data_IF_653489501588
#
_entry.id   IF_653489501588
#
_cell.length_a   1.000
_cell.length_b   1.000
_cell.length_c   1.000
_cell.angle_alpha   90.00
_cell.angle_beta   90.00
_cell.angle_gamma   90.00
#
_symmetry.space_group_name_H-M   'P 1'
#
loop_
_entity.id
_entity.type
_entity.pdbx_description
1 polymer ?
#
# COMPACT_ATOMS: atom_id res chain seq x y z
N UNK A 1 6.65 -11.50 -38.17
CA UNK A 1 7.38 -10.35 -37.72
C UNK A 1 7.18 -10.03 -36.14
N UNK A 2 8.44 -10.24 -35.49
CA UNK A 2 8.62 -10.74 -34.12
C UNK A 2 8.72 -9.14 -33.23
N UNK A 3 7.58 -8.89 -32.21
CA UNK A 3 7.61 -7.68 -31.71
C UNK A 3 9.00 -7.07 -31.03
N UNK A 4 9.76 -5.96 -31.43
CA UNK A 4 10.55 -5.76 -30.95
C UNK A 4 10.17 -4.90 -29.49
N UNK A 5 9.24 -5.03 -28.99
CA UNK A 5 9.10 -4.72 -27.60
C UNK A 5 8.86 -6.05 -26.66
N UNK A 6 9.56 -5.91 -25.68
CA UNK A 6 9.95 -6.79 -24.36
C UNK A 6 8.47 -6.72 -23.97
N UNK A 7 7.63 -8.57 -23.34
CA UNK A 7 6.10 -8.28 -22.65
C UNK A 7 6.22 -7.85 -21.50
N UNK A 8 7.31 -8.12 -20.55
CA UNK A 8 7.26 -8.04 -19.15
C UNK A 8 7.67 -6.43 -19.04
N UNK A 9 7.25 -5.39 -18.07
CA UNK A 9 7.32 -4.14 -18.03
C UNK A 9 8.74 -3.71 -17.45
N UNK A 10 8.96 -4.33 -16.36
CA UNK A 10 10.53 -4.42 -16.17
C UNK A 10 11.49 -4.87 -17.23
N UNK A 11 11.44 -5.78 -18.52
CA UNK A 11 12.00 -5.94 -19.62
C UNK A 11 11.90 -4.52 -20.69
N UNK A 12 10.88 -3.90 -20.46
CA UNK A 12 10.73 -2.72 -20.89
C UNK A 12 11.33 -1.39 -20.72
N UNK A 13 11.83 -1.40 -19.29
CA UNK A 13 12.17 -0.04 -18.71
C UNK A 13 13.87 -0.39 -19.15
N UNK A 14 13.88 -1.81 -18.53
CA UNK A 14 15.29 -2.00 -18.71
C UNK A 14 16.33 -1.71 -20.13
N UNK A 15 15.18 -1.85 -21.98
CA UNK A 15 15.65 -1.55 -22.97
C UNK A 15 14.97 -0.41 -22.95
N UNK A 16 14.20 0.79 -22.38
CA UNK A 16 14.11 2.18 -22.71
C UNK A 16 15.67 3.31 -21.75
N UNK A 17 16.08 2.40 -20.56
CA UNK A 17 17.72 2.87 -20.10
C UNK A 17 18.28 2.97 -20.55
N UNK A 18 18.54 1.35 -21.63
CA UNK A 18 19.95 1.18 -22.46
C UNK A 18 19.66 1.63 -23.39
N UNK A 19 18.60 1.96 -24.13
CA UNK A 19 18.32 3.08 -25.14
C UNK A 19 19.00 4.38 -25.09
N UNK A 20 18.47 4.71 -23.94
CA UNK A 20 18.87 5.99 -23.21
C UNK A 20 20.53 6.09 -23.05
N UNK A 21 21.30 5.10 -22.73
CA UNK A 21 22.61 5.06 -22.15
C UNK A 21 23.24 5.21 -23.52
N UNK A 22 22.59 4.05 -24.76
CA UNK A 22 23.53 3.89 -25.77
C UNK A 22 23.41 5.67 -26.65
N UNK A 23 22.39 6.63 -26.22
CA UNK A 23 21.92 7.82 -27.10
C UNK A 23 22.87 9.23 -26.46
N UNK A 24 23.60 8.60 -25.20
CA UNK A 24 24.29 9.19 -24.35
C UNK A 24 23.19 10.67 -23.12
N UNK A 25 21.57 10.23 -23.42
CA UNK A 25 21.10 10.87 -22.70
C UNK A 25 20.73 10.73 -21.51
N UNK A 26 20.68 11.70 -20.50
CA UNK A 26 20.57 12.50 -18.95
C UNK A 26 19.46 10.86 -19.02
N UNK A 27 19.96 10.77 -17.17
CA UNK A 27 19.38 9.28 -16.42
C UNK A 27 17.87 10.05 -15.97
N UNK A 28 17.02 8.96 -15.76
CA UNK A 28 15.91 9.35 -15.73
C UNK A 28 15.06 9.17 -14.04
N UNK A 29 13.93 9.77 -13.94
CA UNK A 29 13.64 9.53 -12.26
C UNK A 29 12.49 8.03 -12.32
N UNK A 30 12.29 7.35 -11.88
CA UNK A 30 11.24 6.48 -11.93
C UNK A 30 10.45 5.94 -10.06
N UNK A 31 9.05 6.42 -10.50
CA UNK A 31 8.67 6.10 -9.26
C UNK A 31 7.48 5.54 -9.56
N UNK A 32 7.72 4.06 -9.28
CA UNK A 32 6.64 2.67 -8.89
C UNK A 32 5.60 3.67 -8.34
N UNK A 33 4.09 3.38 -8.39
CA UNK A 33 2.99 3.18 -7.75
C UNK A 33 2.52 2.29 -7.14
N UNK A 34 3.50 0.60 -7.51
CA UNK A 34 2.50 -0.37 -7.05
C UNK A 34 2.14 -0.58 -5.73
N UNK A 35 1.85 -1.51 -4.97
CA UNK A 35 1.65 -1.79 -4.31
C UNK A 35 2.74 -2.94 -3.03
N UNK A 36 3.98 -2.54 -3.27
CA UNK A 36 5.09 -2.83 -3.06
C UNK A 36 5.63 -2.27 -1.91
N UNK A 37 6.35 -2.94 -0.57
CA UNK A 37 7.21 -2.01 0.15
C UNK A 37 8.32 -1.95 -0.78
N UNK A 38 8.63 -0.66 -0.48
CA UNK A 38 10.48 -0.45 -1.15
C UNK A 38 10.05 -0.62 -2.66
N UNK A 39 8.88 -0.18 -3.47
CA UNK A 39 8.78 -0.74 -4.64
C UNK A 39 9.59 -0.02 -5.49
N UNK A 40 10.30 1.11 -5.49
CA UNK A 40 11.30 1.88 -6.27
C UNK A 40 12.83 0.58 -5.91
N UNK A 41 13.24 0.86 -4.82
CA UNK A 41 14.41 -0.67 -4.43
C UNK A 41 13.99 -1.41 -4.91
N UNK A 42 12.56 -2.64 -5.07
CA UNK A 42 12.44 -3.76 -5.67
C UNK A 42 12.94 -3.38 -7.47
N UNK A 43 12.08 -2.65 -8.11
CA UNK A 43 11.68 -2.40 -9.48
C UNK A 43 13.08 -2.02 -10.05
N UNK A 44 13.97 -1.31 -9.11
CA UNK A 44 15.85 -1.36 -9.58
C UNK A 44 16.76 -2.45 -8.98
N UNK A 45 16.00 -3.21 -8.31
CA UNK A 45 16.90 -4.87 -7.79
C UNK A 45 16.49 -5.43 -9.66
N UNK A 46 14.97 -6.20 -9.76
CA UNK A 46 14.75 -6.50 -10.96
C UNK A 46 15.17 -6.18 -12.15
N UNK A 47 15.29 -4.71 -12.27
CA UNK A 47 15.91 -4.10 -13.75
C UNK A 47 17.40 -4.48 -13.80
N UNK A 48 18.09 -4.35 -12.78
CA UNK A 48 19.24 -4.87 -12.21
C UNK A 48 19.74 -6.15 -12.71
N UNK A 49 19.07 -6.97 -11.83
CA UNK A 49 19.09 -8.36 -12.30
C UNK A 49 18.85 -9.16 -13.87
N UNK A 50 17.87 -8.65 -14.49
CA UNK A 50 17.80 -8.59 -16.15
C UNK A 50 18.64 -8.02 -16.69
N UNK A 51 19.04 -6.54 -16.48
CA UNK A 51 20.44 -6.19 -17.55
C UNK A 51 21.73 -6.94 -17.12
N UNK A 52 22.03 -7.59 -15.95
CA UNK A 52 23.12 -8.37 -15.70
C UNK A 52 22.88 -9.90 -16.87
N UNK A 53 21.72 -10.52 -16.50
CA UNK A 53 21.64 -11.77 -17.43
C UNK A 53 21.40 -11.74 -19.03
N UNK A 54 21.07 -10.42 -19.14
CA UNK A 54 20.90 -9.82 -20.96
C UNK A 54 22.66 -9.59 -21.22
N UNK A 55 23.37 -9.48 -20.33
CA UNK A 55 24.70 -9.53 -20.12
C UNK A 55 25.15 -8.05 -20.93
N UNK A 56 24.54 -6.82 -20.46
CA UNK A 56 24.60 -5.67 -20.80
C UNK A 56 26.17 -5.10 -19.68
N UNK A 57 27.12 -4.34 -20.72
CA UNK A 57 28.11 -3.85 -20.02
C UNK A 57 27.86 -2.95 -19.08
N UNK A 58 29.14 -2.91 -18.05
CA UNK A 58 29.10 -2.65 -16.81
C UNK A 58 28.68 -0.79 -16.43
N UNK A 59 29.04 -0.16 -17.97
CA UNK A 59 28.66 1.16 -17.63
C UNK A 59 27.52 1.52 -17.61
N UNK A 60 26.56 0.81 -18.86
CA UNK A 60 25.03 0.73 -18.82
C UNK A 60 24.25 0.34 -17.78
N UNK A 61 24.99 -0.32 -16.99
CA UNK A 61 24.64 -0.93 -15.47
C UNK A 61 24.68 0.18 -14.79
N UNK A 62 25.76 0.51 -14.62
CA UNK A 62 25.78 1.71 -13.43
C UNK A 62 25.39 2.89 -14.13
N UNK A 63 24.95 3.30 -15.12
CA UNK A 63 23.46 3.99 -15.46
C UNK A 63 22.18 3.99 -15.08
N UNK A 64 21.81 2.81 -15.29
CA UNK A 64 20.60 1.73 -14.68
C UNK A 64 20.74 1.76 -13.16
N UNK A 65 21.49 1.62 -12.01
CA UNK A 65 21.85 1.07 -10.99
C UNK A 65 22.19 2.70 -10.37
N UNK A 66 23.07 3.44 -11.00
CA UNK A 66 23.56 4.45 -9.61
C UNK A 66 23.47 5.84 -10.54
N UNK A 67 22.94 5.61 -11.70
CA UNK A 67 22.72 6.91 -12.07
C UNK A 67 21.03 7.71 -12.18
N UNK A 68 20.29 7.03 -12.56
CA UNK A 68 18.91 6.58 -12.64
C UNK A 68 18.38 6.76 -10.97
N UNK A 69 17.53 7.51 -10.61
CA UNK A 69 16.83 7.76 -9.52
C UNK A 69 15.76 7.05 -9.47
N UNK A 70 15.72 6.40 -8.16
CA UNK A 70 14.86 4.83 -8.00
C UNK A 70 14.13 5.38 -6.52
N UNK A 71 12.75 5.64 -6.68
CA UNK A 71 12.39 6.43 -5.27
C UNK A 71 11.14 5.46 -4.92
N UNK A 72 11.21 5.11 -3.51
CA UNK A 72 10.07 4.55 -3.19
C UNK A 72 9.20 5.46 -3.01
N UNK A 73 7.88 4.90 -2.59
CA UNK A 73 6.27 5.51 -2.87
C UNK A 73 5.29 5.22 -2.39
N UNK A 74 4.26 5.22 -1.65
CA UNK A 74 3.35 4.46 -1.01
C UNK A 74 1.86 5.28 -1.91
N UNK A 75 1.18 4.93 -2.68
CA UNK A 75 -0.01 5.38 -2.89
C UNK A 75 -1.44 5.05 -2.06
N UNK A 76 -2.66 5.68 -2.24
CA UNK A 76 -3.54 5.22 -1.13
C UNK A 76 -4.50 6.06 -1.10
N UNK A 77 -5.36 5.79 -2.36
CA UNK A 77 -6.84 5.91 -2.50
C UNK A 77 -7.24 4.74 -2.52
N UNK A 78 -8.60 4.39 -2.75
CA UNK A 78 -9.32 3.37 -2.74
C UNK A 78 -10.63 4.12 -4.23
N UNK A 79 -10.38 2.75 -5.60
CA UNK A 79 -11.06 3.18 -6.44
C UNK A 79 -11.78 1.87 -6.33
N UNK A 80 -12.93 2.17 -7.42
CA UNK A 80 -14.26 1.11 -7.23
C UNK A 80 -15.03 0.26 -8.32
N UNK A 81 -15.06 1.25 -9.14
CA UNK A 81 -15.23 0.97 -10.58
C UNK A 81 -14.71 1.78 -11.81
N UNK A 82 -14.27 1.27 -12.61
CA UNK A 82 -14.48 1.96 -13.85
C UNK A 82 -15.44 2.88 -14.73
N UNK A 83 -15.07 3.68 -15.28
CA UNK A 83 -16.49 4.38 -16.00
C UNK A 83 -16.08 4.43 -17.77
N UNK A 84 -16.53 4.41 -18.33
CA UNK A 84 -16.85 4.37 -20.01
C UNK A 84 -16.98 5.50 -20.59
N UNK A 85 -16.50 5.76 -21.80
CA UNK A 85 -14.93 5.12 -21.99
C UNK A 85 -13.66 5.09 -21.37
N UNK A 86 -13.62 6.03 -20.66
CA UNK A 86 -12.25 6.33 -19.42
C UNK A 86 -12.86 6.97 -18.65
N UNK A 87 -11.92 6.32 -17.28
CA UNK A 87 -12.19 7.09 -16.30
C UNK A 87 -12.25 6.15 -14.90
N UNK A 88 -12.78 6.48 -13.72
CA UNK A 88 -12.83 5.51 -12.94
C UNK A 88 -13.72 6.68 -11.45
N UNK A 89 -14.30 5.54 -10.48
CA UNK A 89 -15.14 6.06 -9.41
C UNK A 89 -13.90 5.64 -8.44
N UNK A 90 -13.59 7.10 -7.60
CA UNK A 90 -12.30 7.05 -6.84
C UNK A 90 -12.91 8.10 -5.45
N UNK A 91 -12.65 7.40 -4.50
CA UNK A 91 -12.88 8.37 -2.84
C UNK A 91 -12.09 9.75 -3.22
N UNK A 92 -12.46 10.96 -2.61
CA UNK A 92 -12.04 12.18 -2.17
C UNK A 92 -10.51 12.19 -1.70
N UNK A 93 -10.70 11.29 -0.73
CA UNK A 93 -9.09 11.52 -0.03
C UNK A 93 -8.07 10.70 -1.07
N UNK A 94 -7.13 11.09 -0.88
CA UNK A 94 -5.91 10.66 -1.95
C UNK A 94 -4.66 10.61 -1.17
N UNK A 95 -3.93 10.11 -1.19
CA UNK A 95 -1.99 10.09 -0.35
C UNK A 95 -1.28 9.63 -1.47
N UNK A 96 -0.37 10.90 -1.81
CA UNK A 96 0.73 10.31 -2.37
C UNK A 96 1.99 10.58 -1.55
N UNK A 97 2.68 9.56 -0.91
CA UNK A 97 3.57 9.41 -0.09
C UNK A 97 5.35 9.35 -0.76
N UNK A 98 6.02 10.19 -0.76
CA UNK A 98 7.29 9.99 -1.99
C UNK A 98 8.54 10.08 -0.74
N UNK A 99 9.45 9.07 -0.95
CA UNK A 99 10.71 9.05 -0.42
C UNK A 99 11.63 10.02 -0.62
N UNK A 100 12.11 10.84 0.12
CA UNK A 100 13.02 12.68 -0.26
C UNK A 100 14.66 11.43 -0.90
N UNK A 101 14.86 12.03 -2.30
CA UNK A 101 15.76 11.44 -2.10
C UNK A 101 16.74 13.00 -3.09
N UNK A 102 18.26 12.48 -2.77
CA UNK A 102 18.74 14.06 -3.62
C UNK A 102 18.47 14.23 -4.82
N UNK A 103 18.58 15.07 -5.76
CA UNK A 103 17.77 15.27 -7.01
C UNK A 103 16.41 14.34 -6.89
N UNK A 104 15.51 14.63 -6.58
CA UNK A 104 14.71 14.25 -6.63
C UNK A 104 13.59 15.69 -6.92
N UNK A 105 12.66 15.80 -7.60
CA UNK A 105 12.00 16.88 -8.21
C UNK A 105 10.65 16.18 -8.19
N UNK A 106 9.62 16.49 -7.63
CA UNK A 106 7.98 15.94 -7.48
C UNK A 106 7.63 16.75 -8.90
N UNK A 107 6.75 16.03 -9.33
CA UNK A 107 5.99 16.18 -11.27
C UNK A 107 5.64 17.25 -11.07
N UNK A 108 4.62 17.43 -9.75
CA UNK A 108 3.64 18.27 -9.40
C UNK A 108 3.55 18.72 -8.30
N UNK A 109 2.95 20.02 -7.39
CA UNK A 109 2.67 20.29 -6.89
C UNK A 109 1.34 20.31 -6.80
N UNK A 110 0.82 19.10 -5.34
CA UNK A 110 -0.65 18.61 -5.69
C UNK A 110 -0.74 18.68 -3.59
N UNK A 111 -1.94 18.63 -3.12
CA UNK A 111 -2.15 18.79 -1.55
C UNK A 111 -2.01 17.35 -0.86
N UNK A 112 -2.05 16.10 -2.03
CA UNK A 112 -1.92 15.07 -1.53
C UNK A 112 -0.79 14.01 -1.95
N UNK A 113 0.40 14.96 -2.55
CA UNK A 113 1.67 14.69 -2.72
C UNK A 113 2.16 15.00 -1.50
N UNK A 114 3.03 14.04 -0.70
CA UNK A 114 4.00 14.59 -0.08
C UNK A 114 4.86 14.00 -0.03
N UNK A 115 6.47 14.76 -0.09
CA UNK A 115 7.41 14.48 -0.44
C UNK A 115 8.46 14.36 1.22
N UNK A 116 8.73 13.04 1.76
CA UNK A 116 8.98 12.89 3.10
C UNK A 116 10.55 12.42 2.85
N UNK A 117 10.87 12.32 4.37
CA UNK A 117 12.00 12.05 4.29
C UNK A 117 12.21 10.20 4.49
N UNK A 118 11.06 9.81 5.34
CA UNK A 118 10.69 8.82 5.51
C UNK A 118 9.02 8.37 5.18
N UNK A 119 9.05 7.34 4.66
CA UNK A 119 8.20 6.73 4.44
C UNK A 119 7.33 5.75 4.84
N UNK A 120 8.17 5.05 5.69
CA UNK A 120 7.72 3.39 6.56
C UNK A 120 6.26 4.17 7.56
N UNK A 121 6.27 5.61 8.13
CA UNK A 121 5.35 5.87 8.91
C UNK A 121 3.84 5.82 8.46
N UNK A 122 3.73 6.49 7.07
CA UNK A 122 2.69 6.37 6.31
C UNK A 122 2.25 4.88 5.59
N UNK A 123 3.27 4.06 5.62
CA UNK A 123 3.10 2.62 5.32
C UNK A 123 3.24 1.82 6.50
N UNK A 124 2.76 1.84 7.26
CA UNK A 124 2.34 1.09 8.91
C UNK A 124 0.88 2.12 9.43
N UNK A 125 0.77 3.04 8.76
CA UNK A 125 -0.64 3.84 9.31
C UNK A 125 -1.38 2.69 8.25
N UNK A 126 -1.46 3.04 7.23
CA UNK A 126 -2.49 2.27 5.96
C UNK A 126 -2.32 0.62 5.91
N UNK A 127 -1.09 0.14 6.74
CA UNK A 127 -0.75 -1.14 7.00
C UNK A 127 -2.04 -1.67 7.92
N UNK A 128 -1.58 -1.41 9.05
CA UNK A 128 -2.13 -1.57 10.35
C UNK A 128 -3.65 -0.89 10.67
N UNK A 129 -3.85 0.21 10.09
CA UNK A 129 -5.17 0.73 10.36
C UNK A 129 -6.16 0.44 9.35
N UNK A 130 -6.22 1.23 8.25
CA UNK A 130 -6.59 0.92 7.00
C UNK A 130 -7.17 -0.59 6.23
N UNK A 131 -6.27 -1.53 6.08
CA UNK A 131 -5.42 -2.50 5.41
C UNK A 131 -6.13 -3.46 6.44
N UNK A 132 -5.61 -3.54 7.81
CA UNK A 132 -6.41 -4.35 8.98
C UNK A 132 -7.53 -4.34 9.35
N UNK A 133 -7.68 -3.39 9.64
CA UNK A 133 -9.65 -2.83 9.92
C UNK A 133 -10.53 -3.53 8.60
N UNK A 134 -10.08 -3.58 7.06
CA UNK A 134 -11.02 -3.91 6.14
C UNK A 134 -11.08 -5.52 6.13
N UNK A 135 -9.72 -5.81 6.37
CA UNK A 135 -9.67 -7.38 6.45
C UNK A 135 -10.60 -7.62 8.25
N UNK A 136 -10.44 -7.18 9.50
CA UNK A 136 -11.34 -7.85 10.23
C UNK A 136 -12.75 -7.29 9.99
N UNK A 137 -12.98 -6.43 9.35
CA UNK A 137 -14.29 -6.28 9.19
C UNK A 137 -14.77 -7.65 8.07
N UNK A 138 -14.00 -7.84 7.12
CA UNK A 138 -14.34 -8.64 6.05
C UNK A 138 -14.30 -10.09 7.04
N UNK A 139 -13.57 -10.55 8.05
CA UNK A 139 -13.54 -11.57 8.51
C UNK A 139 -14.94 -11.69 8.97
N UNK A 140 -15.31 -10.81 9.96
CA UNK A 140 -16.52 -11.21 11.21
C UNK A 140 -17.61 -11.13 10.16
N UNK A 141 -17.86 -10.50 8.66
CA UNK A 141 -18.30 -10.55 8.07
C UNK A 141 -19.09 -11.89 7.10
N UNK A 142 -17.50 -12.34 6.86
CA UNK A 142 -17.56 -13.84 6.57
C UNK A 142 -18.43 -15.49 7.45
N UNK A 143 -17.82 -14.73 8.64
CA UNK A 143 -18.53 -15.54 9.85
C UNK A 143 -19.97 -15.52 9.66
N UNK A 144 -20.43 -14.59 10.08
CA UNK A 144 -22.00 -14.25 10.52
C UNK A 144 -22.95 -13.80 9.27
N UNK A 145 -22.42 -13.27 7.95
CA UNK A 145 -23.80 -13.44 7.35
C UNK A 145 -23.16 -14.30 5.86
N UNK A 146 -22.05 -13.72 5.51
CA UNK A 146 -21.63 -14.14 4.21
C UNK A 146 -21.95 -13.69 2.98
N UNK A 147 -22.86 -13.12 3.08
CA UNK A 147 -24.28 -12.17 2.04
C UNK A 147 -22.87 -11.36 0.52
N UNK A 148 -23.16 -12.00 -0.70
CA UNK A 148 -22.24 -11.18 -1.77
C UNK A 148 -22.74 -9.87 -1.73
N UNK A 149 -23.92 -9.49 -1.27
CA UNK A 149 -24.37 -8.06 -1.66
C UNK A 149 -24.02 -6.97 -0.18
N UNK A 150 -22.90 -7.98 1.13
CA UNK A 150 -22.35 -7.19 1.64
C UNK A 150 -21.44 -5.97 1.11
N UNK A 151 -22.15 -4.42 1.70
CA UNK A 151 -21.14 -3.84 1.25
C UNK A 151 -20.73 -2.91 2.55
N UNK A 152 -19.50 -2.16 2.09
CA UNK A 152 -18.30 -1.51 3.71
C UNK A 152 -19.27 -0.50 4.37
N UNK A 153 -20.29 0.40 3.31
CA UNK A 153 -20.99 1.59 3.76
C UNK A 153 -22.20 0.75 4.74
N UNK A 154 -22.84 -0.50 4.72
CA UNK A 154 -23.86 -1.07 5.30
C UNK A 154 -23.17 -1.26 6.72
N UNK A 155 -21.99 -2.12 6.42
CA UNK A 155 -21.13 -2.59 7.70
C UNK A 155 -20.92 -1.55 8.75
N UNK A 156 -20.37 -0.22 8.23
CA UNK A 156 -20.23 1.15 9.11
C UNK A 156 -21.81 1.64 9.54
N UNK A 157 -22.56 1.45 8.61
CA UNK A 157 -24.01 2.02 9.28
C UNK A 157 -24.55 1.49 10.60
N UNK A 158 -24.20 0.10 10.89
CA UNK A 158 -24.40 -0.96 11.72
C UNK A 158 -23.51 -0.65 12.94
N UNK A 159 -24.36 -0.05 13.94
CA UNK A 159 -23.77 0.68 15.62
C UNK A 159 -22.58 -0.21 15.53
N UNK A 160 -22.94 -1.97 16.03
CA UNK A 160 -22.54 -3.26 16.74
C UNK A 160 -21.10 -3.41 15.68
N UNK A 161 -20.83 -3.32 14.31
CA UNK A 161 -19.84 -3.43 13.62
C UNK A 161 -18.99 -2.25 13.96
N UNK A 162 -19.68 -1.04 13.62
CA UNK A 162 -19.03 0.11 14.29
C UNK A 162 -18.07 0.16 15.53
N UNK A 163 -18.80 0.00 16.36
CA UNK A 163 -18.49 -0.44 17.95
C UNK A 163 -17.05 -1.32 17.82
N UNK A 164 -17.34 -2.24 17.25
CA UNK A 164 -16.10 -3.62 16.95
C UNK A 164 -14.62 -3.32 16.76
N UNK A 165 -15.24 -2.50 15.34
CA UNK A 165 -13.64 -1.87 14.62
C UNK A 165 -12.74 -0.64 15.84
N UNK A 166 -13.95 0.54 16.53
CA UNK A 166 -13.54 1.12 17.03
C UNK A 166 -12.80 0.73 18.63
N UNK A 167 -13.32 -0.62 19.23
CA UNK A 167 -12.63 -1.02 20.47
C UNK A 167 -11.47 -1.82 19.79
N UNK A 168 -11.20 -2.49 18.70
CA UNK A 168 -10.24 -2.88 18.11
C UNK A 168 -9.39 -2.35 17.86
N UNK A 169 -9.16 -0.67 17.30
CA UNK A 169 -8.16 0.25 17.26
C UNK A 169 -7.90 0.70 19.08
N UNK A 170 -8.66 1.10 19.31
CA UNK A 170 -8.66 1.85 21.09
C UNK A 170 -7.87 0.61 22.00
N UNK A 171 -8.02 -1.00 21.75
CA UNK A 171 -7.67 -1.49 22.39
C UNK A 171 -6.44 -2.13 22.17
N UNK A 172 -6.18 -2.60 20.89
CA UNK A 172 -5.18 -3.10 20.40
C UNK A 172 -4.25 -2.93 19.25
N UNK A 173 -4.65 -1.42 18.90
CA UNK A 173 -3.77 -0.83 17.82
C UNK A 173 -3.13 0.20 18.21
N UNK A 174 -3.87 1.18 18.96
CA UNK A 174 -3.43 2.80 19.18
C UNK A 174 -2.30 2.38 20.52
N UNK A 175 -2.32 1.30 21.52
CA UNK A 175 -1.64 0.92 22.49
C UNK A 175 -0.29 1.06 21.99
N UNK A 176 -0.28 0.06 20.60
CA UNK A 176 1.13 -0.17 20.14
C UNK A 176 2.03 1.17 19.11
N UNK A 177 1.24 2.05 18.56
CA UNK A 177 0.94 2.91 17.58
C UNK A 177 1.70 3.98 18.82
N UNK A 178 1.63 4.07 20.36
CA UNK A 178 1.53 4.95 21.05
C UNK A 178 3.01 4.66 21.60
N UNK A 179 3.41 3.22 21.94
CA UNK A 179 4.82 2.97 21.79
C UNK A 179 5.85 3.41 21.17
N UNK A 180 5.60 3.54 19.96
CA UNK A 180 6.16 3.82 18.47
C UNK A 180 6.05 5.20 18.57
N UNK A 181 5.78 6.06 19.53
CA UNK A 181 5.78 7.63 19.23
C UNK A 181 4.91 8.24 18.27
N UNK A 182 3.11 7.46 17.83
CA UNK A 182 2.69 7.74 16.25
C UNK A 182 1.27 7.84 17.46
N UNK A 183 1.56 7.94 18.58
CA UNK A 183 -0.66 8.00 18.87
C UNK A 183 -1.09 9.13 18.33
N UNK A 184 -0.85 10.07 18.14
CA UNK A 184 -1.49 11.11 17.64
C UNK A 184 -1.70 10.99 15.84
N UNK A 185 -0.71 11.00 15.37
CA UNK A 185 -1.16 10.58 14.01
C UNK A 185 -1.96 9.55 13.66
N UNK A 186 -2.02 7.97 14.69
CA UNK A 186 -2.95 6.75 14.31
C UNK A 186 -4.13 7.37 14.97
N UNK A 187 -4.66 8.02 15.69
CA UNK A 187 -5.74 8.53 15.56
C UNK A 187 -6.43 9.64 15.04
N UNK A 188 -5.68 10.40 14.98
CA UNK A 188 -5.91 11.14 13.36
C UNK A 188 -6.87 10.39 12.39
N UNK A 189 -5.64 9.28 11.45
CA UNK A 189 -5.66 8.89 10.50
C UNK A 189 -6.52 7.45 11.06
N UNK A 190 -6.93 7.02 12.43
CA UNK A 190 -8.19 6.08 12.37
C UNK A 190 -9.75 7.23 12.09
N UNK A 191 -9.68 8.53 12.70
CA UNK A 191 -10.71 9.04 11.89
C UNK A 191 -10.61 9.28 10.56
N UNK A 192 -9.95 9.52 9.94
CA UNK A 192 -9.60 9.59 8.32
C UNK A 192 -10.24 8.28 7.77
N UNK A 193 -10.11 6.83 8.48
CA UNK A 193 -10.45 5.55 7.97
C UNK A 193 -11.58 4.98 8.17
N UNK A 194 -11.89 5.59 9.27
CA UNK A 194 -13.92 5.69 10.11
C UNK A 194 -14.85 6.18 8.92
N UNK A 195 -14.12 7.45 8.41
CA UNK A 195 -15.15 8.52 7.46
C UNK A 195 -15.19 7.72 6.24
N UNK A 196 -13.33 7.16 6.05
CA UNK A 196 -13.60 6.36 4.07
C UNK A 196 -14.10 5.17 4.31
N UNK A 197 -14.17 4.67 5.45
CA UNK A 197 -15.26 3.23 4.87
C UNK A 197 -17.06 3.41 5.21
N UNK A 198 -17.20 4.51 5.93
CA UNK A 198 -18.67 5.43 5.75
C UNK A 198 -19.22 5.83 4.44
N UNK A 199 -18.19 5.98 3.17
CA UNK A 199 -18.54 6.73 2.49
C UNK A 199 -19.16 6.27 1.37
N UNK A 200 -20.80 6.82 1.48
CA UNK A 200 -22.04 5.95 0.44
C UNK A 200 -21.45 6.52 -1.07
N UNK A 201 -21.08 6.88 -1.44
CA UNK A 201 -20.30 7.18 -3.03
C UNK A 201 -19.44 5.33 -3.48
N UNK A 202 -19.28 4.54 -2.79
CA UNK A 202 -18.18 3.80 -2.98
C UNK A 202 -18.87 2.68 -3.19
N UNK A 203 -19.16 1.44 -4.01
CA UNK A 203 -19.34 0.56 -4.12
C UNK A 203 -18.46 -0.80 -3.44
N UNK A 204 -18.03 -0.62 -2.00
CA UNK A 204 -16.63 -1.74 -1.93
C UNK A 204 -17.75 -2.86 -1.54
N UNK A 205 -17.56 -3.78 -1.98
CA UNK A 205 -17.97 -5.29 -1.70
C UNK A 205 -17.11 -6.01 -0.78
N UNK A 206 -17.56 -6.39 0.08
CA UNK A 206 -17.06 -6.78 1.61
C UNK A 206 -16.10 -8.57 0.89
N UNK A 207 -17.11 -8.88 -0.31
CA UNK A 207 -16.40 -10.37 -0.82
C UNK A 207 -14.74 -9.99 -1.85
N UNK A 208 -15.18 -8.58 -2.41
CA UNK A 208 -13.90 -8.41 -3.00
C UNK A 208 -12.83 -8.17 -2.33
N UNK A 209 -13.21 -7.53 -1.07
CA UNK A 209 -12.16 -7.45 -0.03
C UNK A 209 -11.81 -8.46 1.01
N UNK A 210 -12.23 -9.82 0.46
CA UNK A 210 -12.24 -11.14 1.20
C UNK A 210 -11.71 -11.52 0.50
N UNK A 211 -10.98 -11.70 -1.19
CA UNK A 211 -9.99 -11.91 -1.83
C UNK A 211 -8.74 -12.15 -1.46
N UNK A 212 -8.22 -13.26 -1.44
CA UNK A 212 -7.30 -13.45 -0.48
C UNK A 212 -6.75 -13.01 0.96
N UNK A 213 -8.09 -13.63 1.61
CA UNK A 213 -8.24 -13.51 2.80
C UNK A 213 -6.85 -14.30 4.07
N UNK A 214 -6.63 -15.15 3.81
CA UNK A 214 -5.42 -15.69 4.48
C UNK A 214 -4.01 -15.01 3.93
N UNK A 215 -4.15 -14.37 3.34
CA UNK A 215 -2.24 -14.16 3.06
C UNK A 215 -2.58 -12.00 3.21
N UNK A 216 -4.43 -11.68 3.52
CA UNK A 216 -3.90 -10.70 4.02
C UNK A 216 -4.21 -10.39 5.71
N UNK A 217 -4.36 -11.46 6.27
CA UNK A 217 -4.55 -11.61 7.86
C UNK A 217 -3.02 -11.65 8.16
N UNK A 218 -2.34 -12.29 7.63
CA UNK A 218 -0.88 -12.78 7.62
C UNK A 218 -0.06 -11.82 7.37
N UNK A 219 -0.16 -10.78 6.30
CA UNK A 219 0.60 -9.88 6.11
C UNK A 219 0.16 -8.47 7.37
N UNK A 220 -1.07 -8.24 7.55
CA UNK A 220 -1.62 -6.98 8.08
C UNK A 220 -1.77 -7.47 9.91
N UNK A 221 -2.36 -8.42 10.28
CA UNK A 221 -2.58 -8.84 11.56
C UNK A 221 -1.60 -9.50 12.31
N UNK A 222 -0.91 -10.57 11.87
CA UNK A 222 0.13 -11.52 12.15
C UNK A 222 1.34 -11.02 12.45
N UNK A 223 1.75 -9.64 11.10
CA UNK A 223 3.07 -8.82 11.10
C UNK A 223 2.87 -7.48 11.85
N UNK A 224 1.66 -7.47 11.76
CA UNK A 224 1.41 -6.38 13.41
C UNK A 224 1.70 -7.14 15.05
N UNK A 225 0.92 -8.11 15.14
CA UNK A 225 1.15 -8.61 16.34
C UNK A 225 3.24 -9.10 16.47
N UNK A 226 3.73 -9.16 15.64
CA UNK A 226 5.30 -9.52 15.85
C UNK A 226 5.46 -7.96 15.98
N UNK A 227 5.33 -7.21 15.26
CA UNK A 227 5.48 -5.88 15.25
C UNK A 227 5.39 -5.00 16.68
N UNK A 228 3.96 -5.53 17.57
CA UNK A 228 4.09 -5.21 18.71
C UNK A 228 4.86 -6.30 19.88
N UNK A 229 5.40 -7.04 19.44
CA UNK A 229 6.31 -8.29 20.47
C UNK A 229 7.55 -7.61 20.09
N UNK A 230 8.13 -6.94 18.78
CA UNK A 230 9.33 -5.96 18.74
C UNK A 230 9.43 -5.14 19.90
N UNK A 231 8.18 -4.22 19.89
CA UNK A 231 8.17 -2.94 20.84
C UNK A 231 8.06 -3.35 22.34
N UNK A 232 7.45 -4.36 22.97
CA UNK A 232 7.41 -5.17 23.90
C UNK A 232 6.22 -4.38 24.47
N UNK A 233 5.26 -3.91 23.58
CA UNK A 233 3.83 -4.05 23.92
C UNK A 233 2.76 -4.53 24.53
N UNK A 234 2.70 -4.72 25.79
CA UNK A 234 2.01 -5.55 26.84
C UNK A 234 0.30 -4.95 26.56
N UNK A 235 -0.81 -5.25 25.35
CA UNK A 235 -1.47 -4.68 24.96
C UNK A 235 -2.48 -6.02 24.87
N UNK A 236 -3.58 -5.88 24.76
CA UNK A 236 -4.92 -6.87 24.37
C UNK A 236 -4.67 -6.95 22.91
N UNK A 237 -4.67 -8.39 22.72
CA UNK A 237 -4.66 -8.81 21.77
C UNK A 237 -5.40 -9.36 21.06
N UNK A 238 -6.65 -10.08 21.67
CA UNK A 238 -7.67 -11.61 21.70
C UNK A 238 -8.39 -11.07 20.09
N UNK A 239 -8.46 -10.04 19.94
CA UNK A 239 -9.91 -9.94 18.41
C UNK A 239 -8.92 -10.12 17.64
N UNK A 240 -7.21 -9.69 17.38
CA UNK A 240 -6.35 -10.28 16.49
C UNK A 240 -6.66 -11.72 16.61
N UNK A 241 -5.86 -12.06 17.36
CA UNK A 241 -6.12 -13.47 17.58
C UNK A 241 -6.84 -14.58 17.09
N UNK A 242 -8.21 -14.36 17.58
CA UNK A 242 -9.29 -14.53 17.37
C UNK A 242 -9.62 -14.54 15.54
N UNK A 243 -8.96 -13.72 15.08
CA UNK A 243 -9.06 -13.72 13.56
C UNK A 243 -7.97 -14.82 13.03
N UNK A 244 -6.70 -14.65 13.52
CA UNK A 244 -5.92 -15.18 13.09
C UNK A 244 -6.22 -16.81 13.16
N UNK A 245 -6.69 -17.04 14.68
CA UNK A 245 -7.64 -18.62 15.11
C UNK A 245 -8.11 -19.16 13.90
N UNK A 246 -8.87 -18.40 13.12
CA UNK A 246 -9.87 -18.82 12.33
C UNK A 246 -9.21 -19.39 10.54
N UNK A 247 -7.90 -18.84 10.36
CA UNK A 247 -7.19 -19.53 9.67
C UNK A 247 -6.54 -20.87 8.80
#
# INVERSE_FOLDING_TARGET
MINPVPRSFPAKILRLLSRRFEAGAEPVTLLPCELVSGNGAVLRKIVGELARRWRLGADSIGFIENECLWVDSLVDRIVSQPLDPIGAVAEPYALWAIGDRAGFVAPCAHPAIKVVADIAPYERLKLFVLNLGHSYLADHWRVSDGSAQANMRKIMADDESRARLLELYDEEIIPVFAAAGMEREVRAYIGEVMERFANPFLDHRLAEIAINHAAKVERRMVAFLAWADSMMVDAPRRRLETVIGRL
#
